data_IF_992723666754
#
_entry.id   IF_992723666754
#
_cell.length_a   1.000
_cell.length_b   1.000
_cell.length_c   1.000
_cell.angle_alpha   90.00
_cell.angle_beta   90.00
_cell.angle_gamma   90.00
#
_symmetry.space_group_name_H-M   'P 1'
#
loop_
_entity.id
_entity.type
_entity.pdbx_description
1 polymer ?
#
# COMPACT_ATOMS: atom_id res chain seq x y z
N UNK A 1 -18.31 -1.66 62.36
CA UNK A 1 -17.05 -0.71 61.92
C UNK A 1 -15.72 -1.76 61.32
N UNK A 2 -15.23 -1.76 60.06
CA UNK A 2 -15.50 -0.52 59.38
C UNK A 2 -14.76 -1.35 57.83
N UNK A 3 -15.35 -0.61 56.71
CA UNK A 3 -15.47 -1.24 55.59
C UNK A 3 -14.05 -1.00 54.95
N UNK A 4 -13.48 -2.00 54.39
CA UNK A 4 -12.44 -2.14 53.57
C UNK A 4 -12.65 -2.67 52.18
N UNK A 5 -13.11 -1.57 51.38
CA UNK A 5 -13.18 -1.79 49.88
C UNK A 5 -12.35 -2.32 49.38
N UNK A 6 -12.33 -3.50 48.86
CA UNK A 6 -11.12 -3.75 47.91
C UNK A 6 -11.19 -3.20 46.47
N UNK A 7 -11.02 -1.98 46.64
CA UNK A 7 -10.92 -0.83 44.87
C UNK A 7 -9.71 -2.25 44.04
N UNK A 8 -10.60 -2.76 43.13
CA UNK A 8 -9.58 -3.02 42.09
C UNK A 8 -9.16 -1.88 41.33
N UNK A 9 -7.84 -1.41 41.17
CA UNK A 9 -6.90 -1.13 40.84
C UNK A 9 -6.46 -1.99 39.38
N UNK A 10 -7.69 -1.97 38.31
CA UNK A 10 -7.28 -2.35 37.20
C UNK A 10 -6.69 -0.95 36.77
N UNK A 11 -5.65 -0.90 36.74
CA UNK A 11 -4.22 -0.14 36.10
C UNK A 11 -4.89 -0.77 34.45
N UNK A 12 -5.62 0.50 33.88
CA UNK A 12 -5.49 0.90 33.06
C UNK A 12 -4.31 1.88 32.63
N UNK A 13 -3.28 0.63 31.91
CA UNK A 13 -2.06 1.53 31.59
C UNK A 13 -3.10 2.04 30.14
N UNK A 14 -3.34 3.18 30.20
CA UNK A 14 -3.76 3.64 28.89
C UNK A 14 -2.14 3.89 28.00
N UNK A 15 -1.81 3.14 27.24
CA UNK A 15 -0.76 2.97 26.37
C UNK A 15 -1.29 4.03 25.92
N UNK A 16 -0.89 5.78 25.83
CA UNK A 16 -0.33 7.00 25.09
C UNK A 16 -0.36 6.31 23.90
N UNK A 17 -1.69 5.99 22.91
CA UNK A 17 -1.79 5.66 21.33
C UNK A 17 -0.88 6.95 20.95
N UNK A 18 0.07 6.87 20.33
CA UNK A 18 0.98 7.80 19.73
C UNK A 18 0.25 7.58 18.38
N UNK A 19 -0.86 8.61 18.19
CA UNK A 19 -1.95 8.62 17.25
C UNK A 19 -0.35 9.09 15.64
N UNK A 20 -0.71 7.73 15.00
CA UNK A 20 -0.08 8.17 13.63
C UNK A 20 -0.01 9.47 13.20
N UNK A 21 0.50 10.40 12.69
CA UNK A 21 1.10 11.85 12.21
C UNK A 21 0.82 12.16 10.74
N UNK A 22 -0.39 12.74 10.78
CA UNK A 22 -0.74 12.68 8.91
C UNK A 22 -0.49 13.78 8.72
N UNK A 23 -0.11 14.24 7.20
CA UNK A 23 0.40 15.53 6.29
C UNK A 23 -0.76 15.68 5.78
N UNK A 24 -1.10 17.18 5.64
CA UNK A 24 -1.84 17.05 4.45
C UNK A 24 -1.28 17.62 2.73
N UNK A 25 -1.85 16.72 2.29
CA UNK A 25 -1.72 16.87 0.13
C UNK A 25 -2.74 17.31 -0.26
N UNK A 26 -2.64 18.98 -0.50
CA UNK A 26 -3.91 19.34 -1.18
C UNK A 26 -3.97 18.72 -2.52
N UNK A 27 -5.32 19.08 -3.02
CA UNK A 27 -5.99 18.22 -4.32
C UNK A 27 -5.22 19.40 -5.37
N UNK A 28 -4.95 18.52 -6.86
CA UNK A 28 -4.63 19.44 -7.77
C UNK A 28 -5.42 18.76 -8.95
N UNK A 29 -5.52 19.65 -9.79
CA UNK A 29 -6.45 19.87 -10.97
C UNK A 29 -5.65 19.57 -12.23
N UNK A 30 -4.55 19.48 -11.86
CA UNK A 30 -3.06 19.03 -13.05
C UNK A 30 -1.95 18.64 -12.15
N UNK A 31 -1.51 17.49 -12.07
CA UNK A 31 -0.24 16.58 -11.95
C UNK A 31 0.58 15.92 -12.80
N UNK A 32 1.65 16.15 -13.32
CA UNK A 32 2.18 15.44 -14.02
C UNK A 32 2.81 13.99 -13.41
N UNK A 33 2.58 12.85 -13.47
CA UNK A 33 3.09 11.96 -12.80
C UNK A 33 3.98 11.08 -14.08
N UNK A 34 4.34 9.91 -13.51
CA UNK A 34 5.47 9.22 -14.44
C UNK A 34 6.69 9.84 -14.52
N UNK A 35 7.51 9.22 -16.08
CA UNK A 35 8.43 9.88 -16.60
C UNK A 35 9.08 9.48 -18.09
N UNK A 36 9.33 10.20 -18.77
CA UNK A 36 8.96 9.71 -19.85
C UNK A 36 10.74 10.05 -20.49
N UNK A 37 11.51 9.85 -19.56
CA UNK A 37 12.87 10.43 -19.73
C UNK A 37 13.63 9.00 -19.34
N UNK A 38 12.98 7.88 -18.82
CA UNK A 38 13.78 6.77 -18.39
C UNK A 38 13.24 5.49 -18.95
N UNK A 39 14.95 4.68 -19.36
CA UNK A 39 14.58 3.58 -20.06
C UNK A 39 15.15 3.31 -19.08
N UNK A 40 14.66 1.97 -18.25
CA UNK A 40 15.72 1.13 -17.09
C UNK A 40 15.82 0.19 -18.19
N UNK A 41 17.17 -0.43 -17.21
CA UNK A 41 18.33 -1.10 -17.55
C UNK A 41 18.69 -1.60 -19.86
N UNK A 42 20.02 -0.71 -19.37
CA UNK A 42 20.54 -0.75 -21.10
C UNK A 42 20.74 -2.44 -21.24
N UNK A 43 21.28 -2.95 -20.31
CA UNK A 43 21.96 -4.31 -20.67
C UNK A 43 20.94 -5.47 -21.14
N UNK A 44 19.83 -5.46 -20.35
CA UNK A 44 18.70 -6.56 -20.73
C UNK A 44 17.62 -5.69 -22.19
N UNK A 45 17.14 -4.25 -21.69
CA UNK A 45 16.86 -3.81 -23.54
C UNK A 45 17.73 -3.90 -24.57
N UNK A 46 18.97 -3.49 -24.61
CA UNK A 46 20.19 -3.76 -25.53
C UNK A 46 20.00 -4.61 -25.76
N UNK A 47 19.59 -5.87 -25.50
CA UNK A 47 19.98 -7.21 -26.09
C UNK A 47 18.23 -7.76 -25.80
N UNK A 48 16.97 -6.78 -25.99
CA UNK A 48 15.89 -7.65 -25.91
C UNK A 48 15.07 -5.79 -26.75
N UNK A 49 15.38 -5.77 -28.32
CA UNK A 49 15.03 -4.91 -28.57
C UNK A 49 13.15 -4.53 -28.91
N UNK A 50 12.63 -5.85 -28.23
CA UNK A 50 11.29 -5.94 -28.58
C UNK A 50 10.62 -5.40 -27.12
N UNK A 51 11.00 -5.46 -26.09
CA UNK A 51 10.81 -4.88 -24.94
C UNK A 51 10.37 -3.28 -24.72
N UNK A 52 9.48 -2.67 -24.58
CA UNK A 52 9.48 -1.43 -24.65
C UNK A 52 9.74 -0.15 -24.11
N UNK A 53 9.93 1.28 -24.94
CA UNK A 53 10.76 2.46 -24.21
C UNK A 53 10.28 3.16 -23.48
N UNK A 54 9.36 2.76 -22.47
CA UNK A 54 9.15 3.62 -21.19
C UNK A 54 8.58 2.61 -20.56
N UNK A 55 9.21 2.77 -19.09
CA UNK A 55 8.60 2.11 -17.48
C UNK A 55 7.59 2.80 -17.14
N UNK A 56 7.13 4.18 -17.01
CA UNK A 56 5.96 4.83 -16.96
C UNK A 56 5.97 5.87 -17.43
N UNK A 57 4.66 6.22 -18.59
CA UNK A 57 4.89 7.10 -19.65
C UNK A 57 4.11 8.12 -18.98
N UNK A 58 4.59 9.64 -19.06
CA UNK A 58 3.89 10.61 -18.48
C UNK A 58 2.52 10.88 -18.81
N UNK A 59 1.70 11.55 -17.75
CA UNK A 59 0.49 11.69 -17.90
C UNK A 59 0.00 12.84 -16.70
N UNK A 60 -0.86 13.24 -17.24
CA UNK A 60 -1.66 14.70 -16.34
C UNK A 60 -2.74 14.01 -15.87
N UNK A 61 -2.69 14.11 -14.85
CA UNK A 61 -3.97 13.64 -14.04
C UNK A 61 -4.27 14.57 -13.02
N UNK A 62 -5.94 14.21 -12.22
CA UNK A 62 -6.56 14.97 -11.24
C UNK A 62 -6.63 14.03 -9.78
N UNK A 63 -6.29 14.58 -8.46
CA UNK A 63 -6.67 14.09 -7.79
C UNK A 63 -6.84 14.88 -6.24
N UNK A 64 -7.93 14.57 -6.22
CA UNK A 64 -8.60 15.21 -4.67
C UNK A 64 -7.65 15.41 -3.41
N UNK A 65 -7.90 16.10 -2.57
CA UNK A 65 -7.16 16.47 -1.17
C UNK A 65 -7.14 14.68 -0.81
N UNK A 66 -6.21 14.52 0.18
CA UNK A 66 -5.95 13.40 0.96
C UNK A 66 -4.70 13.94 2.06
N UNK A 67 -4.81 13.09 2.97
CA UNK A 67 -3.51 12.85 4.13
C UNK A 67 -3.25 11.68 4.47
N UNK A 68 -1.72 11.52 4.17
CA UNK A 68 -0.82 10.62 3.75
C UNK A 68 -0.08 10.42 5.67
N UNK A 69 0.31 9.50 6.16
CA UNK A 69 1.12 8.66 7.65
C UNK A 69 2.33 9.94 6.58
N UNK A 70 3.08 10.78 7.98
CA UNK A 70 4.42 11.14 8.31
C UNK A 70 5.73 10.15 7.93
N UNK A 71 5.21 9.60 8.68
CA UNK A 71 6.39 8.21 8.28
C UNK A 71 5.75 6.82 8.13
N UNK A 72 6.55 6.05 7.38
CA UNK A 72 6.07 4.68 7.32
C UNK A 72 5.80 3.69 8.84
N UNK A 73 4.83 2.87 8.51
CA UNK A 73 4.25 2.26 9.71
C UNK A 73 5.30 1.25 10.29
N UNK A 74 4.92 1.92 11.69
CA UNK A 74 6.35 1.47 12.53
C UNK A 74 6.20 0.03 13.31
N UNK A 75 7.56 -0.95 13.20
CA UNK A 75 7.11 -2.35 14.75
C UNK A 75 6.57 -2.53 15.43
N UNK A 76 6.58 -0.82 16.20
CA UNK A 76 5.59 -0.81 17.46
C UNK A 76 4.11 -1.03 17.04
N UNK A 77 3.78 -0.20 16.10
CA UNK A 77 2.21 -0.12 15.52
C UNK A 77 1.82 -1.37 14.60
N UNK A 78 3.19 -2.15 14.35
CA UNK A 78 2.34 -3.49 13.89
C UNK A 78 2.07 -4.42 15.42
N UNK A 79 3.11 -4.75 16.33
CA UNK A 79 3.05 -5.31 17.60
C UNK A 79 2.27 -5.01 18.42
N UNK A 80 1.55 -3.54 18.15
CA UNK A 80 0.26 -3.16 18.84
C UNK A 80 -1.18 -4.20 18.24
N UNK A 81 -0.82 -3.63 17.02
CA UNK A 81 -2.32 -4.75 16.22
C UNK A 81 -1.78 -6.64 16.62
N UNK A 82 -0.67 -6.80 16.89
CA UNK A 82 -0.40 -8.00 17.01
C UNK A 82 -1.03 -8.66 18.40
N UNK A 83 -0.74 -7.59 19.19
CA UNK A 83 -0.88 -7.98 20.84
C UNK A 83 -2.48 -7.58 20.96
N UNK A 84 -3.00 -6.86 20.18
CA UNK A 84 -4.92 -6.64 20.44
C UNK A 84 -5.30 -7.67 20.04
N UNK A 85 -4.62 -8.12 18.47
CA UNK A 85 -5.74 -9.17 17.88
C UNK A 85 -5.50 -10.76 17.90
N UNK A 86 -4.14 -11.02 18.65
CA UNK A 86 -3.60 -12.45 18.50
C UNK A 86 -3.20 -12.51 16.88
N UNK A 87 -3.53 -11.67 16.26
CA UNK A 87 -2.85 -12.19 14.49
C UNK A 87 -1.69 -12.94 13.92
N UNK A 88 -1.60 -14.25 13.66
CA UNK A 88 -0.50 -14.64 13.34
C UNK A 88 -0.02 -14.10 12.43
N UNK A 89 0.96 -13.36 11.86
CA UNK A 89 1.59 -12.88 10.59
C UNK A 89 2.11 -13.88 10.39
N UNK A 90 2.51 -13.97 9.50
CA UNK A 90 3.18 -15.07 8.33
C UNK A 90 4.72 -14.72 8.44
N UNK A 91 5.35 -13.73 9.03
CA UNK A 91 6.69 -13.42 9.50
C UNK A 91 7.30 -14.18 10.29
N UNK A 92 6.23 -14.56 11.78
CA UNK A 92 6.78 -15.03 12.57
C UNK A 92 6.86 -16.39 12.25
N UNK A 93 6.43 -17.02 11.38
CA UNK A 93 6.56 -18.70 11.29
C UNK A 93 7.91 -18.99 10.79
N UNK A 94 9.15 -18.04 10.67
CA UNK A 94 10.32 -18.18 10.33
C UNK A 94 10.64 -17.77 11.66
N UNK A 95 11.71 -18.45 12.20
CA UNK A 95 13.05 -18.64 13.13
C UNK A 95 13.83 -16.97 12.79
N UNK A 96 14.02 -17.08 11.77
CA UNK A 96 15.69 -15.57 11.49
C UNK A 96 13.94 -14.43 11.18
N UNK A 97 12.79 -14.63 11.19
CA UNK A 97 12.41 -12.81 10.74
C UNK A 97 12.15 -12.60 11.79
N UNK A 98 11.88 -13.24 12.19
CA UNK A 98 11.16 -13.41 14.19
C UNK A 98 12.39 -12.87 14.92
N UNK A 99 13.69 -13.61 14.93
CA UNK A 99 14.91 -13.08 15.10
C UNK A 99 14.96 -11.74 14.73
N UNK A 100 14.90 -11.55 13.69
CA UNK A 100 15.47 -10.16 13.33
C UNK A 100 14.89 -9.57 13.55
N UNK A 101 12.84 -9.43 13.45
CA UNK A 101 12.51 -8.02 14.36
C UNK A 101 12.20 -8.01 15.92
N UNK A 102 12.76 -8.80 16.43
CA UNK A 102 12.60 -8.67 18.10
C UNK A 102 14.25 -8.71 18.02
N UNK A 103 15.15 -8.60 17.91
CA UNK A 103 16.47 -8.37 18.09
C UNK A 103 17.50 -7.45 17.17
N UNK A 104 17.22 -7.14 16.12
CA UNK A 104 17.74 -6.61 15.31
C UNK A 104 16.93 -4.57 14.88
N UNK A 105 15.28 -5.10 15.14
CA UNK A 105 14.80 -4.09 14.55
C UNK A 105 13.94 -2.94 16.21
N UNK A 106 14.23 -1.96 16.16
CA UNK A 106 13.61 -1.04 17.30
C UNK A 106 12.42 -0.99 16.95
N UNK A 107 11.38 -0.60 17.54
CA UNK A 107 10.23 -0.18 17.95
C UNK A 107 9.96 1.16 16.86
N UNK A 108 11.13 2.05 16.63
CA UNK A 108 10.97 2.89 16.19
C UNK A 108 11.39 2.86 14.71
N UNK A 109 11.77 1.69 14.02
CA UNK A 109 11.84 1.30 12.57
C UNK A 109 10.95 0.59 11.98
N UNK A 110 10.80 1.19 10.58
CA UNK A 110 9.70 0.92 9.63
C UNK A 110 9.39 -0.61 9.48
N UNK A 111 8.26 -1.33 9.75
CA UNK A 111 7.94 -2.67 9.02
C UNK A 111 7.61 -3.45 8.08
N UNK A 112 9.25 -3.35 7.59
CA UNK A 112 9.53 -3.72 6.00
C UNK A 112 9.37 -5.11 6.16
N UNK A 113 8.36 -6.05 6.65
CA UNK A 113 8.16 -7.10 6.64
C UNK A 113 6.30 -7.61 6.14
N UNK A 114 6.11 -6.51 5.57
CA UNK A 114 4.31 -7.11 5.34
C UNK A 114 4.28 -7.13 4.08
N UNK A 115 3.20 -7.96 4.27
CA UNK A 115 2.50 -8.31 2.55
C UNK A 115 1.10 -7.29 2.36
N UNK A 116 0.73 -7.31 1.09
CA UNK A 116 -0.56 -6.87 1.18
C UNK A 116 -1.78 -7.01 1.97
N UNK A 117 -1.63 -8.40 2.03
CA UNK A 117 -3.08 -9.40 2.75
C UNK A 117 -3.21 -8.70 4.29
N UNK A 118 -1.79 -8.99 4.71
CA UNK A 118 -1.33 -8.85 5.87
C UNK A 118 -1.37 -6.31 6.33
N UNK A 119 -0.75 -6.33 5.49
CA UNK A 119 -1.29 -4.75 5.30
C UNK A 119 -2.59 -4.21 5.55
N UNK A 120 -3.49 -5.12 4.78
CA UNK A 120 -4.86 -4.67 4.72
C UNK A 120 -5.84 -5.52 6.25
N UNK A 121 -5.31 -6.34 6.64
CA UNK A 121 -5.73 -6.58 8.39
C UNK A 121 -5.03 -5.40 8.82
N UNK A 122 -4.07 -4.98 9.20
CA UNK A 122 -4.01 -4.03 9.83
C UNK A 122 -4.60 -2.66 9.78
N UNK A 123 -5.04 -2.39 8.43
CA UNK A 123 -5.50 -1.06 7.91
C UNK A 123 -6.38 -1.51 8.59
N UNK A 124 -7.64 -2.22 8.33
CA UNK A 124 -8.80 -2.18 9.19
C UNK A 124 -9.29 -2.21 10.16
N UNK A 125 -8.23 -2.98 10.79
CA UNK A 125 -7.93 -2.85 12.70
C UNK A 125 -7.73 -1.56 12.76
N UNK A 126 -7.13 -0.90 12.55
CA UNK A 126 -6.53 0.57 12.58
C UNK A 126 -7.85 1.48 12.33
N UNK A 127 -8.27 1.56 11.07
CA UNK A 127 -9.75 1.83 11.10
C UNK A 127 -11.01 1.70 12.03
N UNK A 128 -11.23 0.74 12.26
CA UNK A 128 -12.31 0.52 13.32
C UNK A 128 -11.24 1.10 14.35
N UNK A 129 -10.82 0.83 15.49
CA UNK A 129 -10.14 1.24 16.38
C UNK A 129 -10.07 2.83 16.44
N UNK A 130 -10.21 3.61 15.63
CA UNK A 130 -9.71 4.96 15.39
C UNK A 130 -11.15 5.54 14.79
N UNK A 131 -12.10 4.73 13.79
CA UNK A 131 -13.67 5.09 13.81
C UNK A 131 -13.27 6.06 12.63
N UNK A 132 -12.54 5.63 11.67
CA UNK A 132 -12.19 6.67 10.63
C UNK A 132 -11.44 5.80 9.08
N UNK A 133 -11.81 5.67 7.98
CA UNK A 133 -11.17 4.75 6.89
C UNK A 133 -10.00 5.22 6.88
N UNK A 134 -9.23 4.17 7.00
CA UNK A 134 -7.56 4.19 6.46
C UNK A 134 -7.75 3.51 5.49
N UNK A 135 -6.48 3.41 4.07
CA UNK A 135 -6.29 2.84 3.06
C UNK A 135 -4.56 2.96 2.87
N UNK A 136 -4.28 2.03 1.55
CA UNK A 136 -2.97 2.60 1.21
C UNK A 136 -3.12 3.49 0.51
N UNK A 137 -1.82 4.11 -0.04
CA UNK A 137 -2.04 5.42 -1.23
C UNK A 137 -1.92 4.75 -2.00
N UNK A 138 -2.85 5.08 -3.37
CA UNK A 138 -2.56 4.91 -4.78
C UNK A 138 -0.99 5.32 -5.47
N UNK A 139 -0.77 4.92 -6.61
CA UNK A 139 0.84 5.16 -6.36
C UNK A 139 1.08 6.74 -6.95
N UNK A 140 -0.66 7.35 -7.69
CA UNK A 140 -0.47 8.75 -7.92
C UNK A 140 -0.43 9.39 -6.76
N UNK A 141 -1.42 8.97 -5.59
CA UNK A 141 -0.67 9.91 -4.45
C UNK A 141 0.68 9.52 -4.08
N UNK A 142 0.68 8.61 -3.63
CA UNK A 142 2.31 8.59 -3.47
C UNK A 142 3.47 9.35 -4.17
N UNK A 143 3.41 9.14 -5.47
CA UNK A 143 3.99 9.86 -6.19
C UNK A 143 4.04 11.34 -6.05
N UNK A 144 2.80 11.94 -5.96
CA UNK A 144 2.64 13.39 -5.87
C UNK A 144 2.99 13.89 -4.74
N UNK A 145 2.76 12.94 -3.08
CA UNK A 145 3.40 13.34 -2.08
C UNK A 145 4.86 13.28 -1.52
N UNK A 146 5.31 12.35 -2.37
CA UNK A 146 6.87 12.49 -2.31
C UNK A 146 7.73 13.54 -3.52
N UNK A 147 7.32 14.27 -4.35
CA UNK A 147 7.85 14.77 -5.36
C UNK A 147 7.16 16.21 -5.83
N UNK A 148 6.02 16.15 -5.76
CA UNK A 148 5.26 17.65 -5.46
C UNK A 148 5.69 18.38 -6.97
N UNK A 149 5.32 17.04 -8.21
CA UNK A 149 5.70 18.51 -9.16
C UNK A 149 7.10 18.41 -9.62
N UNK A 150 7.86 18.27 -8.72
CA UNK A 150 9.62 18.22 -8.85
C UNK A 150 10.26 16.88 -9.32
N UNK A 151 10.54 17.11 -10.82
CA UNK A 151 11.03 16.12 -11.38
C UNK A 151 12.53 15.40 -11.26
N UNK A 152 12.63 15.37 -9.98
CA UNK A 152 14.09 15.73 -9.25
C UNK A 152 14.04 13.80 -9.24
N UNK A 153 15.46 13.80 -8.80
CA UNK A 153 16.03 12.30 -8.80
C UNK A 153 15.58 11.31 -7.19
N UNK A 154 15.18 12.41 -6.55
CA UNK A 154 15.07 12.14 -5.50
C UNK A 154 13.57 12.88 -4.66
N UNK A 155 12.46 12.08 -3.89
CA UNK A 155 11.65 13.14 -3.45
C UNK A 155 11.64 14.64 -2.43
N UNK A 156 12.80 14.56 -2.18
CA UNK A 156 13.69 15.67 -1.66
C UNK A 156 14.57 16.80 -2.13
N UNK A 157 14.91 15.99 -3.46
CA UNK A 157 15.81 16.99 -4.30
C UNK A 157 16.85 16.30 -5.13
N UNK A 158 17.89 16.93 -5.51
CA UNK A 158 19.20 16.30 -6.19
C UNK A 158 20.60 17.14 -5.67
N UNK A 159 20.36 16.08 -4.28
CA UNK A 159 21.92 16.31 -3.60
C UNK A 159 22.92 16.03 -3.97
N UNK A 160 23.72 16.79 -4.76
CA UNK A 160 25.01 15.97 -4.68
C UNK A 160 26.11 15.34 -3.88
N UNK A 161 26.01 14.52 -3.39
CA UNK A 161 26.37 13.78 -1.79
C UNK A 161 25.57 13.04 -1.08
N UNK A 162 26.28 12.16 -0.57
CA UNK A 162 25.45 11.07 0.84
C UNK A 162 25.54 12.31 1.89
N UNK A 163 24.11 11.71 2.18
CA UNK A 163 23.70 12.30 2.97
C UNK A 163 24.60 11.74 4.56
N UNK A 164 25.08 12.32 4.99
CA UNK A 164 26.45 12.12 5.95
C UNK A 164 25.39 11.58 6.78
N UNK A 165 23.91 11.42 7.19
CA UNK A 165 23.41 10.85 8.70
C UNK A 165 23.38 9.42 7.90
N UNK A 166 22.95 9.11 6.76
CA UNK A 166 22.54 7.52 5.90
C UNK A 166 24.04 6.74 6.07
N UNK A 167 25.51 7.37 6.93
CA UNK A 167 26.98 6.48 6.43
C UNK A 167 26.78 5.32 7.33
N UNK A 168 26.15 4.50 7.02
CA UNK A 168 25.99 3.32 7.38
C UNK A 168 25.70 2.00 6.18
N UNK A 169 26.31 1.03 6.49
CA UNK A 169 26.37 -0.40 5.67
C UNK A 169 25.28 -1.06 6.36
N UNK A 170 23.55 -0.32 6.09
CA UNK A 170 22.54 -1.08 6.79
C UNK A 170 21.82 -0.86 5.75
N UNK A 171 20.52 -1.74 6.20
CA UNK A 171 19.62 -2.04 5.22
C UNK A 171 18.60 -0.10 5.42
N UNK A 172 17.77 0.40 4.87
CA UNK A 172 16.84 1.14 5.35
C UNK A 172 15.94 1.13 5.87
N UNK A 173 15.42 -0.09 6.03
CA UNK A 173 14.49 -0.68 7.23
C UNK A 173 15.47 -0.88 8.81
N UNK A 174 16.43 -0.98 8.95
CA UNK A 174 17.22 -0.83 10.27
C UNK A 174 17.69 0.10 10.30
N UNK A 175 17.47 1.55 9.90
CA UNK A 175 17.03 2.87 10.05
C UNK A 175 16.03 2.99 10.57
N UNK A 176 15.36 3.82 11.97
CA UNK A 176 14.67 4.37 12.88
C UNK A 176 13.71 5.54 11.86
N UNK A 177 12.89 5.39 11.62
CA UNK A 177 12.00 6.29 10.61
C UNK A 177 11.95 7.93 11.16
N UNK A 178 12.33 8.03 12.43
CA UNK A 178 12.23 9.62 13.01
C UNK A 178 13.61 10.08 12.64
N UNK A 179 14.72 9.47 12.52
CA UNK A 179 16.32 9.70 12.38
C UNK A 179 17.05 11.26 10.80
N UNK A 180 15.89 10.63 9.62
CA UNK A 180 16.83 11.30 8.46
C UNK A 180 15.96 12.98 8.50
N UNK A 181 15.86 14.00 9.47
CA UNK A 181 15.54 14.99 9.11
C UNK A 181 15.68 15.48 7.21
N UNK A 182 16.68 15.04 6.76
CA UNK A 182 16.69 15.57 5.60
C UNK A 182 15.70 14.40 3.95
N UNK A 183 15.94 13.30 5.12
CA UNK A 183 14.73 12.86 4.07
C UNK A 183 13.48 12.98 3.93
N UNK A 184 13.19 14.01 3.62
CA UNK A 184 11.97 14.97 3.65
C UNK A 184 11.23 15.13 2.02
N UNK A 185 9.64 15.14 1.90
CA UNK A 185 9.41 15.46 0.37
C UNK A 185 9.51 17.06 0.64
N UNK A 186 8.96 17.57 -0.49
CA UNK A 186 8.69 19.27 -0.22
C UNK A 186 6.86 19.50 0.33
N UNK A 187 6.55 18.41 0.91
CA UNK A 187 5.50 17.99 1.63
C UNK A 187 5.03 17.59 2.78
N UNK A 188 6.74 17.66 3.38
CA UNK A 188 6.87 16.66 4.87
C UNK A 188 6.49 15.65 4.97
N UNK A 189 6.43 14.64 3.65
CA UNK A 189 6.53 13.32 3.96
C UNK A 189 7.78 12.54 4.31
N UNK A 190 8.13 11.58 5.37
CA UNK A 190 9.68 11.31 5.54
C UNK A 190 9.63 10.26 5.59
N UNK A 191 10.94 9.54 5.39
CA UNK A 191 11.69 8.47 5.25
C UNK A 191 11.21 7.69 3.64
N UNK A 192 11.19 8.64 3.12
CA UNK A 192 11.09 8.62 1.34
C UNK A 192 12.43 8.24 0.89
N UNK A 193 13.42 7.85 1.70
CA UNK A 193 15.01 7.62 1.08
C UNK A 193 14.91 5.66 0.96
N UNK A 194 15.11 4.84 0.00
CA UNK A 194 15.23 3.31 0.27
C UNK A 194 13.48 2.53 0.32
N UNK A 195 13.89 1.48 0.90
CA UNK A 195 12.67 0.88 0.77
C UNK A 195 11.72 0.32 -0.36
N UNK A 196 10.71 0.10 -0.41
CA UNK A 196 9.40 -0.77 -1.15
C UNK A 196 8.03 -0.83 -0.28
N UNK A 197 7.44 0.09 -0.91
CA UNK A 197 5.84 0.69 -0.09
C UNK A 197 5.15 0.03 -1.33
N UNK A 198 4.04 -0.85 -0.37
CA UNK A 198 2.87 -1.27 -0.80
C UNK A 198 1.86 -0.22 -0.97
N UNK A 199 1.42 -0.02 -2.04
CA UNK A 199 0.25 0.36 -2.67
C UNK A 199 -1.27 -0.15 -3.08
N UNK A 200 -2.18 0.96 -3.14
CA UNK A 200 -3.42 -0.12 -3.82
C UNK A 200 -3.41 -0.32 -5.26
N UNK A 201 -2.39 0.18 -6.11
CA UNK A 201 -2.51 -0.30 -7.50
C UNK A 201 -2.16 -1.78 -8.08
N UNK A 202 -2.82 -2.50 -8.79
CA UNK A 202 -1.98 -3.92 -9.26
C UNK A 202 -0.88 -3.45 -10.26
N UNK A 203 0.17 -4.30 -9.60
CA UNK A 203 1.82 -4.28 -10.57
C UNK A 203 0.67 -4.13 -12.35
N UNK A 204 1.47 -3.70 -13.22
CA UNK A 204 1.34 -3.68 -14.48
C UNK A 204 2.47 -3.20 -15.65
N UNK A 205 2.97 -3.94 -16.13
CA UNK A 205 4.25 -3.69 -17.94
C UNK A 205 3.61 -2.37 -18.04
N UNK A 206 2.28 -1.83 -18.33
CA UNK A 206 1.90 -1.04 -19.08
C UNK A 206 1.50 0.44 -18.23
N UNK A 207 1.39 -0.08 -16.72
CA UNK A 207 1.18 0.98 -15.82
C UNK A 207 0.54 2.28 -16.29
N UNK A 208 1.25 3.49 -16.53
CA UNK A 208 1.01 4.56 -17.53
C UNK A 208 0.69 4.51 -18.81
N UNK A 209 0.62 3.08 -19.57
CA UNK A 209 0.01 3.51 -20.76
C UNK A 209 -0.84 2.75 -21.38
N UNK A 210 -1.83 1.57 -20.68
CA UNK A 210 -2.88 1.08 -20.60
C UNK A 210 -3.92 1.92 -19.79
N UNK A 211 -3.68 3.22 -19.30
CA UNK A 211 -4.23 4.58 -19.46
C UNK A 211 -4.49 4.76 -20.73
N UNK A 212 -5.66 4.48 -20.86
CA UNK A 212 -6.27 5.04 -22.08
C UNK A 212 -6.80 6.07 -22.19
N UNK A 213 -7.01 6.58 -20.98
CA UNK A 213 -7.64 8.05 -20.41
C UNK A 213 -7.73 7.74 -19.13
N UNK A 214 -7.09 8.14 -17.79
CA UNK A 214 -7.78 8.24 -16.25
C UNK A 214 -7.28 9.68 -15.77
N UNK A 215 -7.86 10.53 -15.60
CA UNK A 215 -8.37 11.47 -15.11
C UNK A 215 -9.54 11.39 -13.47
N UNK A 216 -8.83 12.30 -12.61
CA UNK A 216 -9.34 12.23 -11.23
C UNK A 216 -9.32 11.01 -10.69
N UNK A 217 -8.31 10.44 -9.93
CA UNK A 217 -8.09 9.92 -8.53
C UNK A 217 -8.21 8.45 -9.42
N UNK A 218 -6.72 8.27 -9.88
CA UNK A 218 -6.49 6.76 -10.25
C UNK A 218 -6.19 5.82 -9.80
N UNK A 219 -6.71 4.69 -10.32
CA UNK A 219 -6.10 3.65 -9.71
C UNK A 219 -6.24 1.78 -10.52
N UNK A 220 -5.31 1.58 -10.70
CA UNK A 220 -5.21 0.08 -11.42
C UNK A 220 -5.40 -1.05 -11.42
N UNK A 221 -6.14 -1.88 -11.76
CA UNK A 221 -7.01 -2.88 -12.11
C UNK A 221 -6.68 -4.47 -12.74
N UNK A 222 -5.60 -5.31 -12.45
CA UNK A 222 -5.22 -6.16 -13.57
C UNK A 222 -5.74 -7.46 -12.81
N UNK A 223 -5.35 -8.18 -11.65
CA UNK A 223 -5.12 -9.36 -10.98
C UNK A 223 -5.16 -9.12 -9.92
N UNK A 224 -4.35 -10.25 -9.43
CA UNK A 224 -4.00 -10.90 -7.69
C UNK A 224 -2.26 -9.87 -7.05
N UNK A 225 -1.74 -9.10 -8.17
CA UNK A 225 -0.60 -8.44 -7.80
C UNK A 225 -1.14 -6.97 -7.39
N UNK A 226 0.11 -6.90 -6.41
CA UNK A 226 0.34 -5.25 -5.99
C UNK A 226 1.48 -5.06 -6.85
N UNK A 227 1.65 -3.59 -6.64
CA UNK A 227 2.67 -3.00 -6.83
C UNK A 227 3.32 -2.18 -5.30
N UNK A 228 4.35 -2.59 -5.38
CA UNK A 228 5.29 -1.70 -4.73
C UNK A 228 5.83 -0.25 -5.41
N UNK A 229 5.81 0.60 -4.87
CA UNK A 229 6.79 1.96 -4.90
C UNK A 229 8.12 1.89 -4.02
N UNK A 230 9.21 1.60 -4.91
CA UNK A 230 10.69 2.20 -4.17
C UNK A 230 11.08 3.37 -4.90
N UNK A 231 11.31 3.81 -3.66
CA UNK A 231 12.67 5.48 -3.73
C UNK A 231 13.94 5.44 -3.48
N UNK A 232 14.53 4.85 -4.84
CA UNK A 232 16.17 4.71 -4.52
C UNK A 232 16.42 3.77 -4.10
N UNK A 233 18.28 3.36 -4.39
CA UNK A 233 18.80 2.43 -4.06
C UNK A 233 19.13 1.78 -2.63
N UNK A 234 19.24 1.11 -2.10
CA UNK A 234 19.82 0.64 -0.52
C UNK A 234 21.24 1.24 -0.38
N UNK A 235 22.05 1.17 -1.47
CA UNK A 235 23.49 1.50 -1.85
C UNK A 235 23.51 3.22 -2.14
N UNK A 236 22.88 3.65 -1.90
CA UNK A 236 22.81 5.36 -2.57
C UNK A 236 24.04 5.56 -2.75
N UNK A 237 24.76 5.61 -1.44
CA UNK A 237 26.19 6.28 -0.73
C UNK A 237 27.31 5.42 -1.56
N UNK A 238 27.45 4.42 -2.25
CA UNK A 238 28.01 3.85 -2.77
C UNK A 238 28.27 3.91 -4.52
N UNK A 239 26.84 4.46 -5.16
CA UNK A 239 26.68 3.97 -6.80
C UNK A 239 26.06 5.73 -7.31
N UNK A 240 26.96 5.54 -8.68
CA UNK A 240 26.98 6.79 -9.11
C UNK A 240 25.39 6.39 -9.79
N UNK A 241 24.45 7.33 -9.42
CA UNK A 241 22.85 7.84 -9.90
C UNK A 241 22.95 8.64 -11.06
N UNK A 242 24.06 8.75 -11.93
CA UNK A 242 24.09 9.66 -12.79
C UNK A 242 22.73 8.93 -14.10
N UNK A 243 22.84 7.19 -14.07
CA UNK A 243 21.61 6.68 -14.76
C UNK A 243 20.47 6.10 -14.24
N UNK A 244 20.11 6.53 -12.98
CA UNK A 244 18.86 5.97 -12.25
C UNK A 244 18.32 7.12 -11.79
N UNK A 245 16.89 6.83 -11.41
CA UNK A 245 15.91 7.96 -10.76
C UNK A 245 15.10 7.26 -9.83
N UNK A 246 15.21 7.31 -8.47
CA UNK A 246 14.60 6.79 -7.80
C UNK A 246 13.16 5.99 -7.51
N UNK A 247 12.31 6.72 -8.07
CA UNK A 247 10.89 6.88 -7.50
C UNK A 247 9.82 6.17 -8.65
N UNK A 248 10.67 5.48 -9.88
CA UNK A 248 9.73 4.62 -10.71
C UNK A 248 9.80 2.80 -10.72
N UNK A 249 10.37 2.48 -9.99
CA UNK A 249 10.67 1.02 -9.79
C UNK A 249 9.52 0.59 -9.01
N UNK A 250 8.49 -0.08 -10.13
CA UNK A 250 7.72 -0.83 -9.64
C UNK A 250 7.78 -1.96 -9.43
N UNK A 251 7.48 -2.78 -8.45
CA UNK A 251 7.65 -4.39 -8.40
C UNK A 251 6.51 -5.11 -8.24
N UNK A 252 6.66 -5.82 -8.91
CA UNK A 252 5.25 -6.74 -9.06
C UNK A 252 5.63 -7.44 -7.48
N UNK A 253 4.59 -7.76 -7.01
CA UNK A 253 4.69 -8.63 -5.62
C UNK A 253 3.24 -9.29 -5.35
N UNK A 254 2.73 -10.57 -5.18
CA UNK A 254 1.62 -11.42 -4.80
C UNK A 254 1.44 -10.96 -3.52
N UNK A 255 0.08 -11.33 -3.83
CA UNK A 255 -1.28 -11.01 -2.56
C UNK A 255 -0.55 -11.27 -1.42
N UNK A 256 0.22 -12.19 -0.84
CA UNK A 256 0.46 -12.90 0.23
C UNK A 256 2.43 -13.22 0.02
N UNK A 257 2.57 -12.53 -0.69
CA UNK A 257 3.88 -12.57 -0.94
C UNK A 257 4.94 -12.71 0.71
N UNK A 258 6.05 -13.37 0.75
CA UNK A 258 6.51 -13.17 2.01
C UNK A 258 8.16 -12.17 2.16
N UNK A 259 7.70 -11.40 0.62
CA UNK A 259 9.05 -10.06 0.88
C UNK A 259 8.67 -8.86 1.29
N UNK A 260 9.63 -8.49 2.40
CA UNK A 260 9.46 -7.64 3.22
C UNK A 260 9.33 -6.23 2.24
N UNK A 261 7.96 -5.58 2.24
CA UNK A 261 7.84 -3.61 2.07
C UNK A 261 7.19 -3.35 3.48
N UNK A 262 7.79 -2.18 3.43
CA UNK A 262 6.73 -1.00 4.33
C UNK A 262 5.28 -0.75 3.90
N UNK A 263 4.75 0.29 4.89
CA UNK A 263 3.54 0.36 4.35
C UNK A 263 3.39 2.08 4.67
N UNK A 264 2.35 3.17 4.02
CA UNK A 264 2.16 3.90 4.85
C UNK A 264 0.50 3.88 4.96
N UNK A 265 -0.14 4.88 5.97
CA UNK A 265 -1.40 5.05 5.64
C UNK A 265 -2.30 6.09 5.22
N UNK A 266 -3.10 6.36 4.14
CA UNK A 266 -3.49 7.68 3.57
C UNK A 266 -5.60 7.29 4.47
N UNK A 267 -5.80 8.26 4.50
CA UNK A 267 -6.98 8.81 4.83
C UNK A 267 -7.58 10.22 3.40
N UNK A 268 -8.76 10.19 3.09
CA UNK A 268 -8.99 11.29 2.75
C UNK A 268 -10.58 11.60 2.52
N UNK A 269 -11.35 12.83 2.30
CA UNK A 269 -12.59 12.77 2.30
C UNK A 269 -13.46 12.12 1.21
N UNK A 270 -12.48 12.05 0.19
CA UNK A 270 -13.08 11.59 -1.01
C UNK A 270 -12.09 10.47 -1.33
N UNK A 271 -13.14 9.29 -1.81
CA UNK A 271 -12.61 7.64 -1.64
C UNK A 271 -13.02 7.62 -2.60
N UNK A 272 -13.46 7.56 -3.45
CA UNK A 272 -13.66 7.47 -4.82
C UNK A 272 -12.95 7.19 -6.17
N UNK A 273 -12.29 6.41 -6.75
CA UNK A 273 -11.54 6.67 -7.50
C UNK A 273 -12.04 6.04 -8.97
N UNK A 274 -10.88 6.29 -9.92
CA UNK A 274 -11.38 6.14 -11.42
C UNK A 274 -12.50 6.55 -11.64
N UNK A 275 -12.76 8.18 -11.00
CA UNK A 275 -14.13 9.03 -11.53
C UNK A 275 -14.53 8.62 -13.10
N UNK A 276 -15.59 9.06 -13.69
CA UNK A 276 -16.09 8.47 -14.72
C UNK A 276 -15.90 7.81 -15.65
N UNK A 277 -15.39 6.66 -14.88
CA UNK A 277 -15.16 5.03 -15.77
C UNK A 277 -15.98 4.20 -15.27
N UNK A 278 -15.89 3.15 -16.22
CA UNK A 278 -16.90 1.56 -15.97
C UNK A 278 -16.09 1.31 -14.18
N UNK A 279 -15.09 1.56 -13.88
CA UNK A 279 -14.32 0.98 -12.56
C UNK A 279 -14.21 1.99 -11.85
N UNK A 280 -15.35 3.20 -12.36
CA UNK A 280 -15.67 4.20 -10.74
C UNK A 280 -16.00 3.29 -9.48
N UNK A 281 -15.12 3.53 -8.77
CA UNK A 281 -15.37 2.99 -6.85
C UNK A 281 -14.93 3.80 -5.65
N UNK A 282 -15.87 2.92 -4.55
CA UNK A 282 -15.07 3.81 -3.73
C UNK A 282 -14.46 2.45 -2.75
N UNK A 283 -13.32 3.27 -1.98
CA UNK A 283 -12.71 2.51 -0.69
C UNK A 283 -14.26 1.54 0.07
N UNK A 284 -14.41 0.41 -0.07
CA UNK A 284 -15.22 -0.75 0.81
C UNK A 284 -14.54 -1.76 1.31
N UNK A 285 -13.83 -1.67 2.44
CA UNK A 285 -13.04 -3.14 2.97
C UNK A 285 -13.80 -4.06 3.82
N UNK A 286 -14.24 -4.89 3.31
CA UNK A 286 -15.61 -5.76 3.86
C UNK A 286 -15.69 -7.17 3.38
N UNK A 287 -15.85 -8.33 4.36
CA UNK A 287 -16.14 -9.73 4.25
C UNK A 287 -17.46 -10.00 3.83
N UNK A 288 -17.49 -10.86 2.59
CA UNK A 288 -18.76 -11.71 2.09
C UNK A 288 -18.44 -13.36 1.93
N UNK A 289 -19.64 -13.65 1.72
CA UNK A 289 -19.65 -15.22 1.78
C UNK A 289 -20.64 -15.49 -0.10
N UNK A 290 -20.00 -15.92 -1.43
CA UNK A 290 -21.02 -16.25 -1.94
C UNK A 290 -22.55 -17.04 -1.75
N UNK A 291 -23.70 -16.12 -2.32
CA UNK A 291 -25.19 -16.45 -1.73
C UNK A 291 -25.23 -18.61 -2.69
N UNK A 292 -25.17 -18.48 -3.57
CA UNK A 292 -25.56 -19.94 -4.09
C UNK A 292 -24.00 -20.01 -5.40
N UNK A 293 -24.07 -18.93 -6.62
CA UNK A 293 -22.82 -19.38 -6.94
C UNK A 293 -22.62 -17.68 -7.73
N UNK A 294 -21.33 -17.30 -8.10
CA UNK A 294 -21.68 -15.87 -8.58
C UNK A 294 -20.15 -15.97 -9.83
N UNK A 295 -20.73 -14.93 -10.91
CA UNK A 295 -19.55 -14.94 -11.98
C UNK A 295 -18.56 -14.07 -11.08
N UNK A 296 -17.00 -14.05 -11.63
CA UNK A 296 -15.95 -13.17 -11.52
C UNK A 296 -15.74 -12.64 -13.15
N UNK A 297 -16.01 -11.15 -12.88
CA UNK A 297 -15.61 -10.62 -14.05
C UNK A 297 -14.63 -10.14 -13.95
N UNK A 298 -13.55 -9.24 -15.20
CA UNK A 298 -11.85 -9.08 -14.85
C UNK A 298 -12.55 -7.17 -14.99
N UNK A 299 -13.73 -6.55 -15.03
CA UNK A 299 -14.19 -4.92 -15.22
C UNK A 299 -15.59 -5.43 -15.10
N UNK A 300 -16.69 -4.39 -14.12
CA UNK A 300 -17.82 -4.11 -14.20
C UNK A 300 -18.25 -3.94 -15.65
N UNK A 301 -19.92 -5.10 -15.89
CA UNK A 301 -20.17 -4.60 -17.01
C UNK A 301 -19.57 -5.32 -18.01
N UNK A 302 -18.74 -6.22 -18.01
CA UNK A 302 -18.06 -6.73 -19.61
C UNK A 302 -18.74 -8.04 -19.09
N UNK A 303 -18.70 -8.50 -20.73
CA UNK A 303 -19.11 -10.35 -21.04
C UNK A 303 -17.51 -11.20 -20.86
N UNK A 304 -16.55 -10.71 -20.31
CA UNK A 304 -15.28 -11.40 -20.25
C UNK A 304 -15.70 -11.78 -18.69
N UNK A 305 -15.91 -13.26 -18.65
CA UNK A 305 -15.61 -14.06 -16.95
C UNK A 305 -14.24 -14.66 -16.57
N UNK A 306 -13.50 -14.64 -15.88
CA UNK A 306 -12.71 -14.90 -15.06
C UNK A 306 -12.60 -16.41 -14.32
N UNK A 307 -14.30 -16.60 -14.09
CA UNK A 307 -14.04 -17.43 -12.80
C UNK A 307 -15.63 -17.75 -12.76
N UNK A 308 -15.80 -18.78 -12.20
CA UNK A 308 -17.13 -18.86 -11.48
C UNK A 308 -17.19 -19.30 -9.85
N UNK A 309 -17.44 -18.94 -8.35
CA UNK A 309 -17.39 -18.95 -7.60
C UNK A 309 -18.74 -20.12 -6.94
N UNK A 310 -18.23 -20.97 -6.26
CA UNK A 310 -19.73 -21.64 -5.65
C UNK A 310 -20.19 -20.88 -4.09
N UNK A 311 -21.26 -22.01 -3.41
CA UNK A 311 -21.95 -21.46 -2.56
C UNK A 311 -21.05 -20.86 -1.09
N UNK A 312 -20.79 -20.64 -0.29
CA UNK A 312 -20.39 -20.16 1.05
C UNK A 312 -18.97 -19.67 0.71
N UNK A 313 -18.31 -19.61 -0.54
CA UNK A 313 -16.70 -19.36 -1.01
C UNK A 313 -17.23 -17.57 -0.22
N UNK A 314 -15.47 -17.59 0.52
CA UNK A 314 -15.33 -16.14 1.15
C UNK A 314 -14.76 -15.44 0.04
N UNK A 315 -15.50 -14.35 0.06
CA UNK A 315 -14.69 -13.05 -0.55
C UNK A 315 -14.26 -11.75 0.24
N UNK A 316 -13.24 -11.57 0.10
CA UNK A 316 -12.65 -10.26 0.68
C UNK A 316 -12.83 -9.03 -0.58
N UNK A 317 -13.55 -7.88 0.19
CA UNK A 317 -14.13 -6.93 -0.81
C UNK A 317 -12.97 -5.67 -0.09
N UNK A 318 -12.42 -5.43 -1.71
CA UNK A 318 -11.50 -3.92 -1.26
C UNK A 318 -11.93 -2.74 -1.35
N UNK A 319 -13.32 -3.35 -2.44
CA UNK A 319 -13.88 -1.78 -3.21
C UNK A 319 -15.35 -2.00 -3.61
N UNK A 320 -16.26 -1.22 -3.41
CA UNK A 320 -17.81 -1.41 -4.29
C UNK A 320 -17.70 -0.19 -5.53
N UNK A 321 -18.49 -0.75 -6.59
CA UNK A 321 -18.89 0.28 -7.80
C UNK A 321 -19.52 1.59 -7.03
N UNK A 322 -19.61 2.81 -7.43
CA UNK A 322 -20.19 3.24 -7.35
C UNK A 322 -21.85 3.79 -7.32
N UNK A 323 -22.18 3.03 -8.19
CA UNK A 323 -23.19 2.37 -8.34
C UNK A 323 -24.40 1.35 -7.72
N UNK A 324 -23.32 0.46 -6.50
CA UNK A 324 -22.98 -0.63 -5.54
C UNK A 324 -23.76 -1.32 -6.41
N UNK A 325 -23.92 -1.60 -7.73
CA UNK A 325 -24.08 -3.34 -8.39
C UNK A 325 -23.11 -4.35 -8.48
N UNK A 326 -21.53 -3.85 -8.39
CA UNK A 326 -20.35 -4.68 -8.09
C UNK A 326 -18.88 -4.45 -6.43
N UNK A 327 -18.62 -5.22 -6.19
CA UNK A 327 -17.40 -5.38 -5.53
C UNK A 327 -16.36 -6.20 -6.13
N UNK A 328 -15.24 -5.14 -5.84
CA UNK A 328 -13.91 -5.61 -6.22
C UNK A 328 -13.33 -6.36 -5.04
N UNK A 329 -13.05 -7.65 -5.33
CA UNK A 329 -12.54 -8.80 -4.23
C UNK A 329 -11.44 -9.61 -5.02
N UNK A 330 -10.71 -10.42 -3.42
CA UNK A 330 -9.91 -11.31 -3.61
C UNK A 330 -10.74 -12.10 -3.20
N UNK A 331 -10.09 -13.78 -3.65
CA UNK A 331 -10.74 -14.69 -3.18
C UNK A 331 -9.68 -15.98 -3.16
N UNK A 332 -10.14 -16.97 -2.54
CA UNK A 332 -9.17 -18.61 -2.63
C UNK A 332 -9.63 -19.54 -4.32
N UNK A 333 -8.80 -19.85 -4.84
CA UNK A 333 -9.13 -20.95 -5.33
C UNK A 333 -8.25 -22.30 -5.75
N UNK A 334 -8.39 -22.84 -5.52
CA UNK A 334 -7.21 -24.29 -5.30
C UNK A 334 -6.15 -23.41 -4.76
N UNK A 335 -6.11 -23.31 -3.34
CA UNK A 335 -5.33 -22.66 -2.71
C UNK A 335 -4.64 -20.82 -3.25
N UNK A 336 -5.15 -20.80 -4.35
CA UNK A 336 -4.36 -18.98 -4.67
C UNK A 336 -5.05 -18.55 -5.07
N UNK A 337 -4.45 -17.32 -4.73
CA UNK A 337 -5.31 -16.24 -4.53
C UNK A 337 -5.79 -15.75 -5.93
N UNK A 338 -6.73 -15.50 -6.48
CA UNK A 338 -7.59 -14.55 -6.91
C UNK A 338 -7.85 -13.33 -6.73
N UNK A 339 -8.22 -12.68 -7.97
CA UNK A 339 -9.10 -11.09 -7.99
C UNK A 339 -10.25 -11.14 -9.24
N UNK A 340 -10.49 -10.11 -8.87
CA UNK A 340 -12.07 -9.45 -9.92
C UNK A 340 -13.32 -9.38 -9.50
N UNK A 341 -14.08 -8.73 -10.11
CA UNK A 341 -15.05 -8.01 -9.91
C UNK A 341 -16.67 -9.47 -9.51
N UNK A 342 -16.86 -8.79 -8.78
CA UNK A 342 -18.29 -9.78 -8.43
C UNK A 342 -20.45 -9.27 -8.16
N UNK A 343 -20.56 -9.71 -8.51
CA UNK A 343 -22.27 -8.53 -8.67
C UNK A 343 -22.78 -8.75 -6.89
N UNK A 344 -22.60 -7.59 -6.71
CA UNK A 344 -23.24 -7.14 -4.92
C UNK A 344 -24.40 -8.37 -4.56
N UNK A 345 -25.25 -7.90 -5.66
CA UNK A 345 -26.80 -9.12 -5.27
C UNK A 345 -26.21 -10.31 -4.93
N UNK A 346 -25.05 -11.06 -5.50
CA UNK A 346 -24.63 -12.58 -5.38
C UNK A 346 -24.17 -12.73 -4.20
N UNK A 347 -23.77 -11.70 -3.29
CA UNK A 347 -22.50 -11.86 -1.85
C UNK A 347 -23.59 -11.08 -1.01
N UNK A 348 -23.22 -12.00 0.23
CA UNK A 348 -23.99 -11.80 1.62
C UNK A 348 -22.69 -11.06 2.07
N UNK A 349 -23.02 -9.95 2.65
CA UNK A 349 -21.89 -9.33 3.40
C UNK A 349 -21.84 -9.46 4.94
N UNK A 350 -20.80 -9.28 5.69
CA UNK A 350 -20.75 -9.84 6.99
C UNK A 350 -20.15 -8.57 7.67
N UNK A 351 -20.30 -8.76 9.49
CA UNK A 351 -19.50 -7.90 10.03
C UNK A 351 -18.25 -8.08 10.75
N UNK A 352 -17.58 -9.57 10.10
CA UNK A 352 -16.57 -10.16 10.42
C UNK A 352 -15.65 -9.30 9.94
N UNK A 353 -14.58 -9.04 10.31
CA UNK A 353 -13.33 -8.11 10.02
C UNK A 353 -12.69 -9.34 9.45
N UNK A 354 -11.78 -8.76 8.74
CA UNK A 354 -11.04 -9.80 8.20
C UNK A 354 -9.53 -10.44 8.81
N UNK A 355 -9.32 -10.00 9.70
CA UNK A 355 -8.70 -10.15 10.90
C UNK A 355 -8.59 -11.09 11.79
N UNK A 356 -9.62 -11.06 11.78
CA UNK A 356 -10.64 -12.65 12.01
C UNK A 356 -10.67 -13.76 11.75
N UNK A 357 -10.28 -14.87 12.00
CA UNK A 357 -10.05 -16.20 11.34
C UNK A 357 -9.80 -16.10 10.03
N UNK A 358 -8.31 -15.05 8.92
CA UNK A 358 -7.57 -15.19 8.40
C UNK A 358 -7.59 -16.41 7.28
N UNK A 359 -8.20 -16.50 6.23
CA UNK A 359 -8.07 -17.61 4.87
C UNK A 359 -6.54 -18.24 5.17
#
# INVERSE_FOLDING_TARGET
>A
MKKLIQILFLMNFSYLFFAIDFIKIPSTEKYNIGNNKFIYYEDYYKNNPTIKKYYCKEQDIKLSEFFISEYEITVKEVKNFIHQTDYPFSFYRDNYWTEFINNKLNENNSCALLNLYESLMFIQWYSLKKGKEYRLPSNAEWEYAAIHNNKAKLPYGNPTGIFKDFYVETWRYEIPVFIPESDCSGFGMKGVLGGSEIVLDNFSDEMYEKIDKLHENPLIFEDTSCSTIRSGDINYNQRDFSDRFGLYFHNHIFFNSIYGNEIRLVYAPDTIFNKGRLDECIWFQNRGFVKETAEIYLRPDTSEKKNILKEAQEVLILFKSTDNLYYRCYYKTDGNWNAGWILASQVSITNIPWYINPL
#
